data_IF_345493210269
#
_entry.id   IF_345493210269
#
_cell.length_a   1.000
_cell.length_b   1.000
_cell.length_c   1.000
_cell.angle_alpha   90.00
_cell.angle_beta   90.00
_cell.angle_gamma   90.00
#
_symmetry.space_group_name_H-M   'P 1'
#
loop_
_entity.id
_entity.type
_entity.pdbx_description
1 polymer ?
#
# COMPACT_ATOMS: atom_id res chain seq x y z
N UNK A 1 8.16 9.25 -31.42
CA UNK A 1 6.41 9.20 -31.28
C UNK A 1 6.03 10.55 -30.94
N UNK A 2 5.18 10.58 -31.67
CA UNK A 2 4.65 11.74 -31.90
C UNK A 2 3.68 12.17 -30.79
N UNK A 3 3.85 13.69 -30.10
CA UNK A 3 2.39 14.88 -29.05
C UNK A 3 1.11 13.68 -29.27
N UNK A 4 0.38 13.85 -30.40
CA UNK A 4 -0.75 13.27 -30.91
C UNK A 4 -0.83 11.80 -30.73
N UNK A 5 0.05 10.95 -30.58
CA UNK A 5 0.35 9.32 -30.65
C UNK A 5 -0.15 9.16 -29.07
N UNK A 6 0.59 10.05 -28.15
CA UNK A 6 0.43 9.88 -26.71
C UNK A 6 -0.36 10.23 -25.94
N UNK A 7 -1.33 11.07 -26.60
CA UNK A 7 -2.53 11.60 -26.17
C UNK A 7 -3.80 10.96 -26.61
N UNK A 8 -3.41 10.39 -27.71
CA UNK A 8 -4.71 9.18 -28.11
C UNK A 8 -4.27 7.82 -27.28
N UNK A 9 -3.23 7.52 -27.09
CA UNK A 9 -3.09 6.17 -26.01
C UNK A 9 -3.53 6.41 -24.26
N UNK A 10 -3.49 7.78 -23.82
CA UNK A 10 -3.73 7.81 -22.71
C UNK A 10 -5.77 8.16 -22.54
N UNK A 11 -6.09 8.62 -23.65
CA UNK A 11 -7.52 8.69 -23.93
C UNK A 11 -7.86 7.09 -24.18
N UNK A 12 -7.36 5.88 -25.01
CA UNK A 12 -8.05 4.79 -24.58
C UNK A 12 -7.51 4.04 -23.60
N UNK A 13 -6.61 3.91 -22.68
CA UNK A 13 -6.06 3.48 -21.66
C UNK A 13 -7.57 4.03 -20.43
N UNK A 14 -8.42 5.35 -20.35
CA UNK A 14 -8.91 6.01 -20.08
C UNK A 14 -10.70 5.31 -19.91
N UNK A 15 -11.06 4.04 -21.08
CA UNK A 15 -11.96 3.64 -21.40
C UNK A 15 -12.17 3.02 -20.31
N UNK A 16 -13.42 2.83 -19.47
CA UNK A 16 -13.81 1.91 -18.75
C UNK A 16 -13.55 0.79 -19.45
N UNK A 17 -13.06 -0.67 -19.12
CA UNK A 17 -12.42 -1.60 -19.09
C UNK A 17 -13.69 -2.71 -18.33
N UNK A 18 -14.70 -2.96 -18.78
CA UNK A 18 -15.49 -4.29 -17.88
C UNK A 18 -14.62 -5.09 -17.97
N UNK A 19 -14.54 -6.06 -16.70
CA UNK A 19 -13.76 -7.34 -16.91
C UNK A 19 -14.26 -8.16 -17.48
N UNK A 20 -14.32 -9.14 -18.00
CA UNK A 20 -15.05 -10.19 -19.19
C UNK A 20 -16.17 -10.84 -17.34
N UNK A 21 -17.59 -11.55 -17.62
CA UNK A 21 -18.56 -11.35 -16.65
C UNK A 21 -17.66 -13.00 -16.20
N UNK A 22 -17.05 -13.63 -17.10
CA UNK A 22 -16.21 -14.98 -17.13
C UNK A 22 -15.27 -15.17 -15.82
N UNK A 23 -14.30 -13.58 -15.85
CA UNK A 23 -13.40 -13.76 -14.65
C UNK A 23 -14.00 -13.95 -13.19
N UNK A 24 -14.87 -12.97 -12.88
CA UNK A 24 -15.39 -13.19 -11.66
C UNK A 24 -15.75 -14.65 -11.23
N UNK A 25 -16.52 -15.43 -12.22
CA UNK A 25 -16.69 -16.70 -11.92
C UNK A 25 -15.79 -17.74 -11.88
N UNK A 26 -14.39 -17.49 -12.41
CA UNK A 26 -13.35 -18.43 -12.21
C UNK A 26 -12.94 -18.11 -10.75
N UNK A 27 -12.72 -16.32 -10.61
CA UNK A 27 -12.34 -16.15 -9.10
C UNK A 27 -13.06 -16.62 -7.86
N UNK A 28 -14.61 -16.64 -8.15
CA UNK A 28 -15.60 -17.52 -6.89
C UNK A 28 -15.31 -18.84 -6.98
N UNK A 29 -14.65 -19.47 -7.84
CA UNK A 29 -14.33 -20.73 -8.18
C UNK A 29 -13.43 -21.36 -7.22
N UNK A 30 -11.87 -20.16 -7.66
CA UNK A 30 -10.90 -20.15 -7.55
C UNK A 30 -10.57 -20.33 -5.87
N UNK A 31 -11.78 -19.03 -5.23
CA UNK A 31 -11.60 -18.68 -3.73
C UNK A 31 -12.44 -20.00 -2.85
N UNK A 32 -13.30 -20.61 -3.88
CA UNK A 32 -14.15 -21.43 -3.38
C UNK A 32 -13.13 -22.81 -3.30
N UNK A 33 -12.42 -23.26 -4.32
CA UNK A 33 -11.57 -24.06 -4.14
C UNK A 33 -10.53 -24.34 -3.06
N UNK A 34 -10.15 -22.72 -2.86
CA UNK A 34 -9.18 -22.59 -1.75
C UNK A 34 -9.60 -23.16 -0.47
N UNK A 35 -10.89 -22.78 -0.39
CA UNK A 35 -11.72 -23.01 1.13
C UNK A 35 -11.57 -24.54 0.95
N UNK A 36 -12.08 -24.91 -0.11
CA UNK A 36 -12.47 -26.54 -0.33
C UNK A 36 -11.57 -27.36 -0.16
N UNK A 37 -9.91 -26.86 -0.47
CA UNK A 37 -8.57 -27.65 -0.17
C UNK A 37 -8.27 -27.50 1.13
N UNK A 38 -8.71 -26.62 1.86
CA UNK A 38 -8.33 -26.89 3.47
C UNK A 38 -9.12 -28.18 3.60
N UNK A 39 -8.76 -29.33 3.61
CA UNK A 39 -8.71 -30.65 4.13
C UNK A 39 -8.54 -30.35 5.50
N UNK A 40 -9.71 -30.27 6.27
CA UNK A 40 -9.18 -30.19 8.36
C UNK A 40 -8.14 -31.54 8.97
N UNK A 41 -7.27 -31.13 8.67
CA UNK A 41 -6.54 -31.96 10.10
C UNK A 41 -6.57 -32.03 11.24
N UNK A 42 -7.42 -32.79 11.90
CA UNK A 42 -8.45 -33.01 12.87
C UNK A 42 -7.20 -33.13 13.82
N UNK A 43 -7.11 -31.81 14.59
CA UNK A 43 -6.38 -31.87 15.72
C UNK A 43 -7.13 -31.41 16.55
N UNK A 44 -7.13 -32.13 17.99
CA UNK A 44 -7.81 -32.13 19.06
C UNK A 44 -7.99 -30.70 19.33
N UNK A 45 -9.13 -30.16 19.52
CA UNK A 45 -10.16 -29.05 20.67
C UNK A 45 -9.63 -29.02 21.42
N UNK A 46 -8.98 -28.07 22.00
CA UNK A 46 -8.48 -27.75 23.26
C UNK A 46 -8.28 -26.25 22.84
N UNK A 47 -8.37 -24.81 23.62
CA UNK A 47 -8.11 -23.80 23.33
C UNK A 47 -8.79 -23.17 22.36
N UNK A 48 -9.98 -22.77 22.70
CA UNK A 48 -10.87 -21.17 22.73
C UNK A 48 -10.58 -20.39 23.55
N UNK A 49 -9.47 -19.40 23.52
CA UNK A 49 -10.32 -18.46 23.27
C UNK A 49 -9.38 -17.24 22.27
N UNK A 50 -9.61 -17.05 20.87
CA UNK A 50 -8.58 -15.66 20.25
C UNK A 50 -9.74 -15.54 19.33
N UNK A 51 -10.69 -15.81 19.23
CA UNK A 51 -11.96 -14.98 18.39
C UNK A 51 -12.04 -13.31 17.98
N UNK A 52 -12.41 -12.81 19.53
CA UNK A 52 -12.33 -11.47 20.04
C UNK A 52 -11.53 -10.75 19.67
N UNK A 53 -10.65 -11.11 19.21
CA UNK A 53 -9.57 -9.89 18.92
C UNK A 53 -9.27 -9.00 17.49
N UNK A 54 -9.79 -10.11 17.22
CA UNK A 54 -10.02 -9.69 15.19
C UNK A 54 -11.17 -8.37 14.97
N UNK A 55 -12.36 -8.55 15.96
CA UNK A 55 -12.99 -7.35 15.65
C UNK A 55 -13.52 -5.98 16.23
N UNK A 56 -12.33 -6.04 17.00
CA UNK A 56 -11.80 -4.92 17.50
C UNK A 56 -10.89 -4.09 17.06
N UNK A 57 -9.96 -4.79 16.32
CA UNK A 57 -8.81 -4.05 15.61
C UNK A 57 -9.55 -3.44 14.45
N UNK A 58 -10.62 -3.59 13.21
CA UNK A 58 -11.24 -3.46 12.50
C UNK A 58 -12.16 -2.02 12.53
N UNK A 59 -13.01 -2.18 14.05
CA UNK A 59 -13.49 -0.53 14.27
C UNK A 59 -12.72 -0.18 14.87
N UNK A 60 -11.53 0.02 15.19
CA UNK A 60 -10.50 0.68 15.73
C UNK A 60 -9.65 1.28 14.14
N UNK A 61 -9.79 0.81 13.61
CA UNK A 61 -8.89 1.07 12.40
C UNK A 61 -9.82 2.38 11.84
N UNK A 62 -11.35 1.71 11.71
CA UNK A 62 -12.44 2.59 10.92
C UNK A 62 -12.47 4.22 11.79
N UNK A 63 -12.42 3.94 12.73
CA UNK A 63 -12.44 5.74 13.66
C UNK A 63 -11.55 6.30 13.55
N UNK A 64 -10.20 5.64 13.46
CA UNK A 64 -9.06 6.47 13.01
C UNK A 64 -8.63 6.81 11.45
N UNK A 65 -8.99 6.39 10.71
CA UNK A 65 -9.58 7.65 9.82
C UNK A 65 -10.09 8.75 9.74
N UNK A 66 -11.47 8.29 10.32
CA UNK A 66 -12.13 9.76 10.28
C UNK A 66 -11.27 10.79 10.92
N UNK A 67 -10.85 10.35 12.01
CA UNK A 67 -9.72 11.91 12.28
C UNK A 67 -8.74 12.34 11.56
N UNK A 68 -8.38 11.72 10.53
CA UNK A 68 -7.18 12.24 9.57
C UNK A 68 -7.88 13.02 8.60
N UNK A 69 -9.15 12.85 8.29
CA UNK A 69 -9.97 13.94 7.29
C UNK A 69 -10.18 15.23 7.73
N UNK A 70 -10.18 15.74 9.38
CA UNK A 70 -9.71 17.29 9.32
C UNK A 70 -8.52 18.03 9.43
N UNK A 71 -7.56 17.23 9.17
CA UNK A 71 -5.78 17.90 8.78
C UNK A 71 -6.22 18.69 7.60
N UNK A 72 -6.67 19.68 7.36
CA UNK A 72 -6.39 20.14 5.61
C UNK A 72 -5.24 20.95 5.19
N UNK A 73 -4.58 20.65 4.29
CA UNK A 73 -3.37 20.97 3.89
C UNK A 73 -2.72 22.32 3.94
N UNK A 74 -2.05 22.27 4.54
CA UNK A 74 -1.47 23.92 4.67
C UNK A 74 -0.40 23.50 3.73
N UNK A 75 -0.04 24.68 2.57
CA UNK A 75 1.30 24.47 1.18
C UNK A 75 2.36 24.93 2.49
N UNK A 76 2.86 24.02 3.25
CA UNK A 76 4.62 24.82 3.56
C UNK A 76 5.40 24.17 2.84
N UNK A 77 6.20 25.10 1.75
CA UNK A 77 7.14 24.44 0.87
C UNK A 77 8.12 23.21 1.74
N UNK A 78 7.51 22.07 0.58
CA UNK A 78 8.33 20.84 1.10
C UNK A 78 9.74 21.28 0.48
N UNK A 79 10.80 21.17 0.84
CA UNK A 79 12.46 20.77 0.19
C UNK A 79 11.83 19.08 -0.68
N UNK A 80 11.61 19.15 -1.63
CA UNK A 80 11.35 17.68 -2.08
C UNK A 80 12.83 17.03 -2.25
N UNK A 81 12.70 16.00 -1.48
CA UNK A 81 13.21 15.31 -1.74
C UNK A 81 12.81 14.94 -2.96
N UNK A 82 13.60 14.26 -3.92
CA UNK A 82 13.19 13.66 -5.65
C UNK A 82 12.67 12.59 -5.09
N UNK A 83 11.35 12.29 -5.52
CA UNK A 83 10.50 10.98 -5.51
C UNK A 83 11.76 10.27 -6.60
N UNK A 84 12.18 8.95 -5.73
CA UNK A 84 12.81 8.15 -6.69
C UNK A 84 12.22 6.99 -7.24
N UNK A 85 12.23 6.83 -8.25
CA UNK A 85 11.54 5.73 -9.43
C UNK A 85 12.01 4.83 -9.93
N UNK A 86 12.19 3.38 -9.21
CA UNK A 86 12.72 2.57 -10.46
C UNK A 86 12.37 2.66 -11.41
N UNK A 87 13.79 1.72 -11.80
CA UNK A 87 13.49 1.53 -13.52
C UNK A 87 13.04 -0.09 -13.52
N UNK A 88 12.83 -0.94 -12.49
CA UNK A 88 11.92 -1.99 -12.83
C UNK A 88 10.48 -2.05 -12.04
N UNK A 89 9.35 -2.42 -13.34
CA UNK A 89 7.61 -1.89 -13.14
C UNK A 89 7.68 -2.79 -11.93
N UNK A 90 8.25 -4.17 -11.67
CA UNK A 90 7.86 -4.77 -9.95
C UNK A 90 8.24 -3.92 -9.08
N UNK A 91 8.98 -3.09 -9.02
CA UNK A 91 9.01 -2.29 -7.74
C UNK A 91 8.21 -0.60 -7.36
N UNK A 92 7.72 -0.43 -9.09
CA UNK A 92 6.99 1.04 -8.63
C UNK A 92 6.18 0.86 -8.03
N UNK A 93 5.06 0.12 -7.23
CA UNK A 93 3.82 0.68 -7.02
C UNK A 93 4.89 0.87 -5.71
N UNK A 94 5.42 -0.42 -4.76
CA UNK A 94 6.48 -0.28 -3.42
C UNK A 94 6.87 1.50 -3.71
N UNK A 95 7.70 1.74 -4.67
CA UNK A 95 8.30 3.15 -4.43
C UNK A 95 7.36 4.20 -4.40
N UNK A 96 6.44 4.17 -4.82
CA UNK A 96 5.20 5.08 -4.81
C UNK A 96 4.68 5.30 -3.48
N UNK A 97 4.42 4.36 -2.74
CA UNK A 97 3.80 4.12 -1.79
C UNK A 97 4.98 4.66 -0.62
N UNK A 98 5.86 4.05 -0.75
CA UNK A 98 7.18 4.62 0.32
C UNK A 98 7.24 6.09 0.02
N UNK A 99 7.27 6.22 -1.35
CA UNK A 99 7.43 7.93 -1.00
C UNK A 99 5.90 8.83 -0.63
N UNK A 100 4.91 8.24 -0.31
CA UNK A 100 3.90 9.07 -0.03
C UNK A 100 4.09 8.52 1.79
N UNK A 101 4.14 7.46 2.35
CA UNK A 101 4.57 7.35 3.57
C UNK A 101 5.68 8.05 4.16
N UNK A 102 6.70 8.82 3.70
CA UNK A 102 7.82 9.37 3.93
C UNK A 102 6.84 10.72 3.91
N UNK A 103 6.25 11.20 2.90
CA UNK A 103 6.19 12.72 2.66
C UNK A 103 4.82 12.99 3.90
N UNK A 104 3.77 11.76 4.48
CA UNK A 104 3.02 11.89 5.60
C UNK A 104 3.93 11.90 7.04
N UNK A 105 5.07 10.96 7.04
CA UNK A 105 6.09 11.15 8.16
C UNK A 105 6.45 12.40 8.57
N UNK A 106 6.95 13.02 7.38
CA UNK A 106 7.37 14.35 7.55
C UNK A 106 6.41 15.27 8.12
N UNK A 107 5.11 15.40 7.67
CA UNK A 107 4.46 15.80 7.34
C UNK A 107 4.06 15.66 9.27
N UNK A 108 4.06 14.36 9.77
CA UNK A 108 3.43 14.51 11.13
C UNK A 108 4.38 14.14 11.82
N UNK A 109 5.84 14.63 11.93
CA UNK A 109 7.15 15.40 12.60
C UNK A 109 6.76 16.52 12.95
N UNK A 110 6.71 17.51 11.47
CA UNK A 110 6.35 18.75 11.92
C UNK A 110 5.20 18.82 13.10
N UNK A 111 3.92 18.24 13.19
CA UNK A 111 3.20 18.38 14.42
C UNK A 111 3.64 17.88 16.01
N UNK A 112 4.36 16.70 15.62
CA UNK A 112 5.14 16.26 16.48
C UNK A 112 6.91 16.18 16.58
N UNK A 113 7.72 16.96 16.82
CA UNK A 113 8.29 17.02 16.57
C UNK A 113 9.63 16.30 17.58
N UNK A 114 9.38 15.73 18.54
CA UNK A 114 10.16 15.23 20.06
C UNK A 114 9.24 13.93 19.79
N UNK A 115 8.74 13.11 18.84
CA UNK A 115 8.42 12.12 18.75
C UNK A 115 9.40 10.95 18.06
N UNK A 116 10.21 10.45 19.33
CA UNK A 116 10.91 9.12 19.21
C UNK A 116 10.62 8.09 17.81
N UNK A 117 8.96 7.81 18.41
CA UNK A 117 8.91 6.87 17.54
C UNK A 117 8.66 7.05 16.49
N UNK A 118 7.88 8.51 15.76
CA UNK A 118 7.98 9.07 13.81
C UNK A 118 9.27 8.94 13.61
N UNK A 119 10.14 9.53 14.18
CA UNK A 119 11.37 9.74 13.63
C UNK A 119 12.24 8.15 13.80
N UNK A 120 11.91 7.42 14.73
CA UNK A 120 12.56 5.81 14.49
C UNK A 120 11.67 5.21 13.15
N UNK A 121 10.52 5.58 12.60
CA UNK A 121 9.26 5.31 11.90
C UNK A 121 9.93 5.77 10.16
N UNK A 122 10.25 6.65 9.97
CA UNK A 122 11.22 7.65 9.16
C UNK A 122 12.76 7.33 9.12
N UNK A 123 13.26 6.73 9.46
CA UNK A 123 14.57 5.91 9.50
C UNK A 123 14.36 4.76 9.23
N UNK A 124 13.45 4.01 9.56
CA UNK A 124 12.78 1.97 9.09
C UNK A 124 12.77 2.53 7.56
N UNK A 125 11.65 3.08 7.18
CA UNK A 125 10.89 4.07 5.90
C UNK A 125 12.30 4.06 5.00
N UNK A 126 13.65 4.99 6.00
CA UNK A 126 14.36 5.18 4.61
C UNK A 126 15.71 4.12 3.91
N UNK A 127 15.44 3.23 5.10
CA UNK A 127 16.30 1.87 5.56
C UNK A 127 15.72 1.04 4.59
N UNK A 128 14.37 1.06 4.13
CA UNK A 128 13.54 0.45 3.41
C UNK A 128 13.72 0.26 1.77
N UNK A 129 13.87 2.08 1.81
CA UNK A 129 13.74 2.56 0.28
C UNK A 129 15.46 2.30 -0.37
N UNK A 130 16.36 2.13 0.64
CA UNK A 130 17.65 2.03 0.23
C UNK A 130 17.83 0.61 -0.07
N UNK A 131 17.35 -0.09 0.49
CA UNK A 131 17.36 -2.03 0.28
C UNK A 131 16.36 -2.43 -1.23
N UNK A 132 15.24 -1.32 -1.20
CA UNK A 132 14.36 -1.97 -2.24
C UNK A 132 15.47 -0.77 -3.76
N UNK A 133 16.69 -0.16 -3.42
CA UNK A 133 17.40 0.16 -4.42
C UNK A 133 18.17 -0.46 -4.66
N UNK A 134 18.53 -1.16 -3.63
CA UNK A 134 19.96 -2.31 -4.00
C UNK A 134 19.06 -3.40 -4.56
N UNK A 135 18.21 -3.63 -4.41
CA UNK A 135 17.53 -4.62 -5.22
C UNK A 135 17.25 -4.47 -6.75
N UNK A 136 17.08 -3.48 -7.01
CA UNK A 136 17.21 -2.61 -8.50
C UNK A 136 18.61 -2.70 -8.62
N UNK A 137 19.31 -2.03 -8.14
CA UNK A 137 20.71 -2.49 -8.96
C UNK A 137 20.89 -4.07 -8.94
N UNK A 138 20.53 -5.00 -8.62
CA UNK A 138 20.59 -6.49 -8.86
C UNK A 138 19.89 -7.01 -9.66
N UNK A 139 19.03 -6.11 -10.27
CA UNK A 139 17.60 -6.59 -11.11
C UNK A 139 18.13 -6.51 -12.25
N UNK A 140 19.32 -5.32 -12.69
CA UNK A 140 19.43 -5.11 -13.69
C UNK A 140 20.69 -5.50 -14.39
#
# INVERSE_FOLDING_TARGET
MNEFEWRRQMRELRQPLAPPHELWNRIDAALDSATTAAKPVRRPWHWLPAIGIAAALVLAGWFGGRLQQQLQPTPAVASASQPWKPADPRLAGAAIELTAAQIELRQALQQAPNSTALQQLLANTERQQASLRQLEHQAG
#
